data_IF_679335090365
#
_entry.id   IF_679335090365
#
_cell.length_a   1.000
_cell.length_b   1.000
_cell.length_c   1.000
_cell.angle_alpha   90.00
_cell.angle_beta   90.00
_cell.angle_gamma   90.00
#
_symmetry.space_group_name_H-M   'P 1'
#
loop_
_entity.id
_entity.type
_entity.pdbx_description
1 polymer ?
#
# COMPACT_ATOMS: atom_id res chain seq x y z
N UNK A 1 12.06 -1.00 -67.06
CA UNK A 1 11.46 0.36 -66.20
C UNK A 1 12.10 -0.33 -64.81
N UNK A 2 12.99 0.22 -64.02
CA UNK A 2 14.18 0.43 -63.86
C UNK A 2 13.33 2.37 -63.06
N UNK A 3 13.62 2.17 -61.44
CA UNK A 3 14.51 3.19 -60.78
C UNK A 3 14.03 3.48 -59.83
N UNK A 4 14.23 3.39 -58.64
CA UNK A 4 15.63 3.54 -57.80
C UNK A 4 15.61 3.61 -56.47
N UNK A 5 16.48 2.88 -55.30
CA UNK A 5 17.02 2.55 -54.31
C UNK A 5 17.83 3.76 -54.43
N UNK A 6 17.97 4.62 -53.69
CA UNK A 6 19.37 5.65 -53.01
C UNK A 6 19.23 5.40 -51.43
N UNK A 7 20.56 4.61 -51.04
CA UNK A 7 21.62 4.70 -50.06
C UNK A 7 22.25 6.10 -50.26
N UNK A 8 23.42 6.46 -49.59
CA UNK A 8 24.19 7.08 -49.10
C UNK A 8 24.55 7.36 -47.86
N UNK A 9 26.00 6.87 -48.25
CA UNK A 9 27.22 6.40 -46.81
C UNK A 9 28.36 7.43 -47.14
N UNK A 10 28.48 7.44 -45.61
CA UNK A 10 30.03 8.46 -45.15
C UNK A 10 30.42 9.73 -45.36
N UNK A 11 30.95 10.15 -44.60
CA UNK A 11 32.28 10.67 -44.25
C UNK A 11 32.71 11.03 -42.82
N UNK A 12 33.53 10.03 -43.30
CA UNK A 12 34.60 10.63 -42.00
C UNK A 12 35.81 11.95 -42.28
N UNK A 13 36.33 12.22 -40.92
CA UNK A 13 37.18 13.27 -40.62
C UNK A 13 37.28 14.25 -39.68
N UNK A 14 37.60 13.67 -38.50
CA UNK A 14 39.47 13.53 -38.08
C UNK A 14 39.75 15.21 -37.53
N UNK A 15 40.37 15.51 -36.93
CA UNK A 15 41.02 16.64 -36.00
C UNK A 15 41.89 17.57 -37.10
N UNK A 16 41.62 19.15 -36.36
CA UNK A 16 42.79 19.27 -36.16
C UNK A 16 42.91 20.62 -35.00
N UNK A 17 43.64 20.27 -33.88
CA UNK A 17 44.32 21.25 -32.94
C UNK A 17 44.63 22.96 -33.44
N UNK A 18 44.36 23.65 -32.81
CA UNK A 18 45.44 25.20 -33.04
C UNK A 18 45.49 25.35 -30.77
N UNK A 19 46.38 25.74 -30.62
CA UNK A 19 47.46 25.63 -28.97
C UNK A 19 48.31 27.12 -29.07
N UNK A 20 47.14 27.53 -27.73
CA UNK A 20 48.43 28.59 -27.42
C UNK A 20 46.96 29.64 -26.35
N UNK A 21 47.36 30.05 -25.40
CA UNK A 21 48.61 29.93 -24.75
C UNK A 21 48.18 29.59 -23.12
N UNK A 22 49.43 29.31 -22.50
CA UNK A 22 48.85 29.53 -20.88
C UNK A 22 49.43 31.27 -19.78
N UNK A 23 48.57 31.21 -19.00
CA UNK A 23 48.75 32.30 -18.16
C UNK A 23 47.86 31.17 -17.06
N UNK A 24 49.07 30.87 -15.96
CA UNK A 24 49.16 30.03 -14.32
C UNK A 24 48.19 31.21 -14.04
N UNK A 25 46.89 30.89 -13.41
CA UNK A 25 46.35 31.60 -11.92
C UNK A 25 46.40 30.53 -10.91
N UNK A 26 46.52 30.91 -9.65
CA UNK A 26 46.97 29.88 -8.42
C UNK A 26 45.35 29.68 -8.10
N UNK A 27 45.51 27.93 -8.31
CA UNK A 27 45.13 27.29 -7.19
C UNK A 27 44.87 27.44 -5.69
N UNK A 28 43.49 27.92 -5.61
CA UNK A 28 43.66 28.49 -4.20
C UNK A 28 43.18 26.72 -3.44
N UNK A 29 43.68 26.50 -2.73
CA UNK A 29 43.71 25.26 -1.78
C UNK A 29 42.41 25.18 -0.91
N UNK A 30 42.20 23.87 -0.83
CA UNK A 30 40.83 23.33 -0.10
C UNK A 30 40.99 23.61 1.37
N UNK A 31 40.45 24.90 1.71
CA UNK A 31 40.71 24.47 3.69
C UNK A 31 39.77 23.25 3.87
N UNK A 32 40.77 22.64 4.58
CA UNK A 32 40.23 21.74 5.80
C UNK A 32 39.65 22.32 6.90
N UNK A 33 37.92 22.57 6.94
CA UNK A 33 37.40 22.82 8.22
C UNK A 33 37.27 21.79 8.76
N UNK A 34 38.27 21.44 9.79
CA UNK A 34 38.06 20.49 11.22
C UNK A 34 36.67 21.12 11.80
N UNK A 35 36.47 20.03 12.95
CA UNK A 35 35.09 20.25 13.41
C UNK A 35 35.08 21.33 14.27
N UNK A 36 34.60 22.55 14.13
CA UNK A 36 33.70 23.16 15.73
C UNK A 36 33.62 22.80 16.76
N UNK A 37 34.10 22.91 17.55
CA UNK A 37 33.38 22.43 18.78
C UNK A 37 32.67 23.14 19.69
N UNK A 38 31.56 23.85 18.95
CA UNK A 38 30.84 24.22 20.22
C UNK A 38 30.15 23.18 21.02
N UNK A 39 29.65 24.35 22.61
CA UNK A 39 30.21 23.72 24.02
C UNK A 39 29.09 22.22 23.82
N UNK A 40 29.71 21.39 24.48
CA UNK A 40 29.14 20.03 24.99
C UNK A 40 28.12 20.14 26.07
N UNK A 41 26.52 20.37 25.17
CA UNK A 41 25.81 19.52 25.76
C UNK A 41 25.88 17.84 25.55
N UNK A 42 25.95 17.53 26.99
CA UNK A 42 26.07 16.17 27.19
C UNK A 42 24.05 16.33 27.93
N UNK A 43 23.35 15.88 26.88
CA UNK A 43 22.00 16.54 27.66
C UNK A 43 21.07 15.11 27.21
N UNK A 44 21.39 13.95 27.79
CA UNK A 44 20.33 13.20 28.07
C UNK A 44 19.26 13.53 26.98
N UNK A 45 18.80 12.47 26.32
CA UNK A 45 17.69 12.11 25.30
C UNK A 45 16.65 12.66 26.11
N UNK A 46 15.72 13.02 26.57
CA UNK A 46 15.00 13.31 27.59
C UNK A 46 13.86 12.95 26.51
N UNK A 47 13.05 11.31 26.72
CA UNK A 47 11.90 11.34 25.84
C UNK A 47 10.85 12.59 26.43
N UNK A 48 10.03 13.20 25.33
CA UNK A 48 9.17 14.12 26.11
C UNK A 48 7.88 13.27 27.36
N UNK A 49 8.08 13.65 28.31
CA UNK A 49 6.74 12.75 29.52
C UNK A 49 5.56 13.23 28.85
N UNK A 50 5.14 11.58 29.10
CA UNK A 50 3.63 11.42 28.77
C UNK A 50 2.57 12.55 29.16
N UNK A 51 2.03 13.32 29.43
CA UNK A 51 0.92 14.08 30.07
C UNK A 51 0.64 13.28 30.95
N UNK A 52 0.22 13.65 32.66
CA UNK A 52 -0.40 12.68 32.86
C UNK A 52 -2.13 13.36 32.60
N UNK A 53 -2.80 11.85 32.33
CA UNK A 53 -4.03 12.14 32.14
C UNK A 53 -5.34 12.60 32.56
N UNK A 54 -5.38 13.62 31.80
CA UNK A 54 -6.01 14.75 31.90
C UNK A 54 -7.72 14.20 31.58
N UNK A 55 -8.72 14.41 32.10
CA UNK A 55 -10.25 14.04 32.08
C UNK A 55 -10.21 15.24 30.60
N UNK A 56 -10.83 14.62 29.60
CA UNK A 56 -11.29 15.50 28.71
C UNK A 56 -12.47 16.41 28.74
N UNK A 57 -12.58 17.87 28.52
CA UNK A 57 -13.48 18.39 28.52
C UNK A 57 -14.48 18.01 28.12
N UNK A 58 -15.64 18.13 28.67
CA UNK A 58 -17.36 17.45 28.23
C UNK A 58 -17.89 18.31 26.92
N UNK A 59 -18.18 17.74 26.01
CA UNK A 59 -19.20 18.45 25.35
C UNK A 59 -18.87 19.17 23.86
N UNK A 60 -18.96 18.39 22.41
CA UNK A 60 -19.36 18.86 21.56
C UNK A 60 -20.80 18.08 21.04
N UNK A 61 -21.57 18.75 21.10
CA UNK A 61 -23.15 18.54 20.77
C UNK A 61 -22.95 18.73 19.06
N UNK A 62 -22.66 17.02 19.05
CA UNK A 62 -22.78 16.77 17.00
C UNK A 62 -24.14 17.18 16.35
N UNK A 63 -24.57 18.29 15.99
CA UNK A 63 -26.06 18.55 15.64
C UNK A 63 -26.36 16.93 14.53
N UNK A 64 -27.23 16.40 15.09
CA UNK A 64 -27.56 14.97 14.90
C UNK A 64 -28.39 15.40 13.12
N UNK A 65 -28.25 15.17 11.84
CA UNK A 65 -29.42 14.81 11.23
C UNK A 65 -29.61 13.35 11.34
N UNK A 66 -31.18 13.30 11.26
CA UNK A 66 -31.68 11.55 11.08
C UNK A 66 -31.25 11.17 9.87
N UNK A 67 -30.28 9.82 10.46
CA UNK A 67 -30.12 8.75 9.14
C UNK A 67 -30.98 7.58 9.51
N UNK A 68 -31.50 7.24 8.62
CA UNK A 68 -32.46 6.47 8.21
C UNK A 68 -31.55 4.98 8.90
N UNK A 69 -32.04 3.69 9.81
CA UNK A 69 -31.91 2.69 10.13
C UNK A 69 -30.38 2.63 10.88
N UNK A 70 -30.88 1.92 12.06
CA UNK A 70 -29.61 1.88 13.07
C UNK A 70 -28.57 1.33 12.61
N UNK A 71 -27.23 1.37 12.29
CA UNK A 71 -25.90 0.90 11.36
C UNK A 71 -25.54 0.58 12.15
N UNK A 72 -26.35 -1.19 12.23
CA UNK A 72 -25.16 -2.30 13.47
C UNK A 72 -23.75 -2.54 12.69
N UNK A 73 -22.66 -2.01 13.53
CA UNK A 73 -21.78 -2.37 13.15
C UNK A 73 -21.14 -4.27 13.36
N UNK A 74 -20.35 -4.49 12.77
CA UNK A 74 -19.75 -6.17 12.47
C UNK A 74 -19.12 -6.32 13.36
N UNK A 75 -18.97 -7.68 13.63
CA UNK A 75 -17.74 -8.11 15.23
C UNK A 75 -16.56 -7.76 14.29
N UNK A 76 -15.53 -7.10 15.10
CA UNK A 76 -14.34 -7.05 14.49
C UNK A 76 -13.25 -8.19 14.84
N UNK A 77 -12.43 -8.80 13.89
CA UNK A 77 -11.46 -10.02 14.65
C UNK A 77 -10.07 -9.15 14.36
N UNK A 78 -9.29 -9.68 15.29
CA UNK A 78 -7.97 -9.27 14.77
C UNK A 78 -6.76 -10.40 14.88
N UNK A 79 -7.13 -11.28 15.82
CA UNK A 79 -6.41 -12.58 16.21
C UNK A 79 -6.93 -13.71 14.67
N UNK A 80 -5.64 -14.08 14.08
CA UNK A 80 -5.89 -15.37 12.98
C UNK A 80 -6.11 -16.16 13.37
N UNK A 81 -5.80 -16.79 14.29
CA UNK A 81 -6.21 -18.25 15.37
C UNK A 81 -7.56 -17.97 14.92
N UNK A 82 -8.36 -17.45 15.05
CA UNK A 82 -10.16 -17.70 15.13
C UNK A 82 -11.29 -17.88 13.88
N UNK A 83 -9.68 -17.49 12.43
CA UNK A 83 -9.76 -17.86 10.84
C UNK A 83 -10.29 -19.51 10.69
N UNK A 84 -11.12 -19.80 10.13
CA UNK A 84 -10.91 -21.53 9.79
C UNK A 84 -9.37 -22.09 9.50
N UNK A 85 -9.26 -23.20 9.52
CA UNK A 85 -7.83 -23.47 9.08
C UNK A 85 -7.19 -23.67 7.54
N UNK A 86 -8.58 -23.62 6.27
CA UNK A 86 -7.80 -23.56 5.25
C UNK A 86 -7.82 -21.70 4.67
N UNK A 87 -8.95 -20.83 5.27
CA UNK A 87 -8.68 -19.30 5.27
C UNK A 87 -6.70 -18.80 6.05
N UNK A 88 -6.77 -19.38 7.10
CA UNK A 88 -5.59 -19.40 7.88
C UNK A 88 -4.36 -19.46 6.84
N UNK A 89 -4.61 -21.15 6.17
CA UNK A 89 -3.22 -21.48 5.36
C UNK A 89 -3.05 -20.63 4.40
N UNK A 90 -4.08 -20.19 3.60
CA UNK A 90 -4.22 -19.49 2.20
C UNK A 90 -3.43 -17.94 2.66
N UNK A 91 -3.90 -17.41 4.00
CA UNK A 91 -3.66 -16.11 4.48
C UNK A 91 -2.40 -16.00 4.75
N UNK A 92 -1.23 -17.09 5.51
CA UNK A 92 -0.14 -17.66 5.51
C UNK A 92 0.53 -17.46 4.48
N UNK A 93 0.17 -18.63 3.35
CA UNK A 93 1.01 -18.36 2.34
C UNK A 93 1.46 -17.19 1.10
N UNK A 94 -0.35 -16.49 1.33
CA UNK A 94 -0.06 -14.96 0.94
C UNK A 94 1.29 -14.34 0.99
N UNK A 95 0.84 -13.91 2.75
CA UNK A 95 2.15 -13.19 3.57
C UNK A 95 3.71 -13.61 3.36
N UNK A 96 3.74 -15.03 3.33
CA UNK A 96 4.51 -15.74 3.09
C UNK A 96 5.53 -15.20 1.94
N UNK A 97 4.33 -15.32 0.57
CA UNK A 97 5.14 -14.88 -0.74
C UNK A 97 5.15 -13.41 -1.21
N UNK A 98 4.09 -12.50 -0.01
CA UNK A 98 4.87 -10.81 -0.32
C UNK A 98 5.62 -10.65 0.77
N UNK A 99 6.34 -11.09 1.81
CA UNK A 99 7.02 -10.93 2.64
C UNK A 99 8.69 -11.33 1.86
N UNK A 100 8.55 -12.21 1.04
CA UNK A 100 9.94 -12.41 -0.06
C UNK A 100 10.26 -11.25 -0.88
N UNK A 101 9.65 -10.55 -1.61
CA UNK A 101 9.93 -9.23 -2.02
C UNK A 101 9.58 -9.59 -3.68
N UNK A 102 9.50 -11.14 -4.16
CA UNK A 102 9.66 -11.57 -5.25
C UNK A 102 8.02 -11.55 -5.34
N UNK A 103 7.37 -11.01 -6.64
CA UNK A 103 6.04 -10.87 -6.73
C UNK A 103 5.47 -12.41 -7.65
N UNK A 104 6.51 -12.82 -8.68
CA UNK A 104 6.45 -14.54 -9.04
C UNK A 104 5.91 -15.40 -7.82
N UNK A 105 6.23 -15.37 -6.97
CA UNK A 105 5.67 -16.19 -5.58
C UNK A 105 4.55 -16.12 -5.19
N UNK A 106 3.53 -15.32 -5.67
CA UNK A 106 2.10 -15.51 -5.90
C UNK A 106 1.09 -16.24 -6.95
N UNK A 107 2.27 -16.63 -8.05
CA UNK A 107 2.03 -17.35 -8.85
C UNK A 107 1.58 -18.62 -8.68
N UNK A 108 2.21 -19.45 -8.03
CA UNK A 108 1.73 -20.44 -7.72
C UNK A 108 0.64 -20.49 -6.74
N UNK A 109 0.99 -19.79 -5.75
CA UNK A 109 -0.95 -19.57 -4.86
C UNK A 109 -1.84 -19.03 -5.90
N UNK A 110 -2.05 -18.62 -6.89
CA UNK A 110 -2.68 -18.02 -7.97
C UNK A 110 -3.33 -19.10 -8.72
N UNK A 111 -2.51 -20.05 -9.24
CA UNK A 111 -2.56 -21.18 -10.10
C UNK A 111 -3.15 -22.17 -9.37
N UNK A 112 -3.16 -22.18 -7.95
CA UNK A 112 -3.90 -23.27 -6.96
C UNK A 112 -5.43 -22.81 -6.56
N UNK A 113 -5.40 -21.72 -7.07
CA UNK A 113 -7.02 -20.71 -7.13
C UNK A 113 -7.96 -21.74 -7.22
N UNK A 114 -7.93 -22.43 -8.79
CA UNK A 114 -8.86 -23.12 -9.58
C UNK A 114 -9.15 -21.40 -10.26
N UNK A 115 -9.75 -20.32 -10.33
CA UNK A 115 -9.98 -19.27 -10.53
C UNK A 115 -9.17 -18.30 -10.18
N UNK A 116 -8.76 -17.24 -11.27
CA UNK A 116 -7.63 -16.21 -10.88
C UNK A 116 -8.76 -15.15 -9.55
N UNK A 117 -7.57 -14.71 -8.62
CA UNK A 117 -9.05 -14.11 -7.99
C UNK A 117 -9.16 -12.51 -8.77
N UNK A 118 -10.26 -11.67 -8.34
CA UNK A 118 -10.73 -10.55 -8.97
C UNK A 118 -9.62 -9.74 -8.20
N UNK A 119 -8.99 -8.97 -9.07
CA UNK A 119 -7.68 -7.90 -9.13
C UNK A 119 -8.52 -6.45 -9.55
N UNK A 120 -9.28 -6.36 -10.35
CA UNK A 120 -9.94 -5.40 -11.15
C UNK A 120 -11.36 -5.59 -11.66
N UNK A 121 -12.39 -4.79 -11.09
CA UNK A 121 -13.59 -4.29 -11.99
C UNK A 121 -13.57 -4.35 -13.94
N UNK A 122 -12.15 -4.15 -14.58
CA UNK A 122 -12.13 -4.19 -15.74
C UNK A 122 -11.21 -5.29 -15.81
N UNK A 123 -10.89 -5.53 -17.01
CA UNK A 123 -9.91 -6.81 -17.61
C UNK A 123 -8.78 -6.46 -17.34
N UNK A 124 -7.86 -7.50 -16.96
CA UNK A 124 -6.43 -7.62 -16.12
C UNK A 124 -5.51 -8.30 -17.03
N UNK A 125 -6.03 -8.54 -18.46
CA UNK A 125 -5.08 -9.33 -19.35
C UNK A 125 -4.85 -10.58 -18.85
N UNK A 126 -4.13 -11.40 -19.53
CA UNK A 126 -3.73 -12.80 -19.57
C UNK A 126 -3.07 -13.57 -18.09
N UNK A 127 -2.02 -12.06 -17.86
CA UNK A 127 -1.07 -12.59 -16.64
C UNK A 127 -1.32 -11.91 -15.49
N UNK A 128 -1.79 -12.33 -14.58
CA UNK A 128 -2.47 -12.02 -13.30
C UNK A 128 -1.35 -11.37 -12.36
N UNK A 129 -0.31 -11.83 -12.60
CA UNK A 129 1.10 -11.66 -11.89
C UNK A 129 1.31 -10.11 -12.82
N UNK A 130 1.63 -10.28 -13.98
CA UNK A 130 1.89 -9.09 -14.48
C UNK A 130 0.67 -7.87 -14.59
N UNK A 131 -0.29 -7.86 -14.33
CA UNK A 131 -1.49 -7.39 -13.98
C UNK A 131 -0.94 -6.36 -12.89
N UNK A 132 -1.19 -7.57 -11.46
CA UNK A 132 -0.50 -6.83 -10.33
C UNK A 132 0.85 -6.27 -9.95
N UNK A 133 1.90 -6.72 -10.83
CA UNK A 133 3.01 -5.41 -11.29
C UNK A 133 2.52 -4.26 -11.85
N UNK A 134 2.15 -4.10 -12.30
CA UNK A 134 1.59 -2.71 -13.25
C UNK A 134 0.80 -1.88 -12.13
N UNK A 135 0.55 -1.88 -10.97
CA UNK A 135 -0.29 -1.25 -9.92
C UNK A 135 0.92 -0.86 -9.29
N UNK A 136 2.23 -1.11 -9.21
CA UNK A 136 3.35 -0.72 -8.49
C UNK A 136 3.81 0.33 -9.20
N UNK A 137 4.36 1.50 -8.32
CA UNK A 137 5.39 2.08 -9.09
C UNK A 137 6.43 1.81 -8.98
N UNK A 138 7.36 0.69 -7.69
CA UNK A 138 8.05 -0.51 -8.15
C UNK A 138 8.31 -1.49 -9.36
N UNK A 139 9.10 -1.25 -10.14
CA UNK A 139 8.80 -2.17 -11.48
C UNK A 139 9.13 -3.68 -10.74
N UNK A 140 9.43 -3.81 -9.60
CA UNK A 140 9.48 -5.44 -9.16
C UNK A 140 8.22 -5.45 -8.39
N UNK A 141 7.47 -5.18 -8.51
CA UNK A 141 5.60 -4.92 -7.79
C UNK A 141 6.03 -5.01 -6.12
N UNK A 142 7.16 -4.20 -5.69
CA UNK A 142 7.06 -4.95 -3.71
C UNK A 142 6.11 -3.70 -3.18
N UNK A 143 6.15 -2.71 -4.10
CA UNK A 143 4.85 -1.79 -3.21
C UNK A 143 3.43 -2.55 -3.29
N UNK A 144 3.09 -3.32 -3.66
CA UNK A 144 1.55 -3.69 -4.15
C UNK A 144 1.25 -5.08 -3.50
N UNK A 145 2.95 -5.75 -2.75
CA UNK A 145 3.07 -6.83 -1.93
C UNK A 145 2.82 -6.58 -0.73
N UNK A 146 3.81 -4.80 -0.40
CA UNK A 146 3.35 -4.36 0.93
C UNK A 146 1.97 -3.81 0.91
N UNK A 147 0.91 -3.13 0.48
CA UNK A 147 -0.36 -3.02 -0.01
C UNK A 147 -0.88 -4.54 0.68
N UNK A 148 -0.84 -5.52 -0.18
CA UNK A 148 -1.39 -6.97 -0.15
C UNK A 148 -1.09 -7.53 1.22
N UNK A 149 0.22 -7.26 2.10
CA UNK A 149 0.45 -7.71 3.17
C UNK A 149 -0.46 -6.93 4.65
N UNK A 150 -0.10 -5.40 4.47
CA UNK A 150 -0.80 -4.43 5.49
C UNK A 150 -2.65 -4.65 5.56
N UNK A 151 -2.82 -5.39 4.26
CA UNK A 151 -4.08 -5.29 4.40
C UNK A 151 -4.66 -6.86 5.23
N UNK A 152 -4.10 -8.16 4.97
CA UNK A 152 -3.80 -9.28 5.24
C UNK A 152 -3.57 -8.92 6.56
N UNK A 153 -2.85 -8.50 7.13
CA UNK A 153 -2.03 -7.75 9.04
C UNK A 153 -3.22 -6.85 9.72
N UNK A 154 -4.32 -6.31 8.95
CA UNK A 154 -5.39 -5.59 9.89
C UNK A 154 -5.99 -6.28 10.57
N UNK A 155 -7.04 -5.79 11.09
CA UNK A 155 -8.49 -6.46 11.57
C UNK A 155 -9.15 -6.94 10.31
N UNK A 156 -10.31 -8.01 10.82
CA UNK A 156 -10.95 -8.62 9.73
C UNK A 156 -12.29 -8.85 10.31
N UNK A 157 -13.71 -9.28 9.09
CA UNK A 157 -14.95 -9.50 9.63
C UNK A 157 -15.39 -11.09 8.90
N UNK A 158 -15.78 -11.43 9.45
CA UNK A 158 -16.50 -12.76 8.73
C UNK A 158 -18.19 -12.25 8.39
N UNK A 159 -17.93 -11.90 6.85
CA UNK A 159 -18.97 -11.29 6.05
C UNK A 159 -19.94 -12.54 5.27
N UNK A 160 -21.35 -12.15 5.52
CA UNK A 160 -22.46 -12.89 4.83
C UNK A 160 -22.23 -14.51 5.10
N UNK A 161 -22.30 -14.88 6.57
CA UNK A 161 -21.99 -16.00 7.42
C UNK A 161 -23.56 -16.92 7.00
N UNK A 162 -23.42 -18.09 6.26
CA UNK A 162 -24.64 -19.34 5.60
C UNK A 162 -25.06 -18.92 4.67
N UNK A 163 -24.57 -17.91 3.63
CA UNK A 163 -25.12 -17.50 2.20
C UNK A 163 -23.76 -17.91 1.33
N UNK A 164 -23.93 -17.24 0.16
CA UNK A 164 -22.68 -18.01 -0.99
C UNK A 164 -21.91 -16.70 -1.05
N UNK A 165 -22.27 -15.60 -0.26
CA UNK A 165 -21.30 -14.47 -0.09
C UNK A 165 -20.30 -14.59 0.62
N UNK A 166 -20.22 -15.80 1.76
CA UNK A 166 -19.54 -16.29 3.42
C UNK A 166 -18.03 -15.79 2.68
N UNK A 167 -17.46 -15.23 3.06
CA UNK A 167 -16.08 -14.72 3.66
C UNK A 167 -15.50 -13.88 4.36
N UNK A 168 -14.09 -14.29 4.82
CA UNK A 168 -13.77 -13.38 6.01
C UNK A 168 -12.98 -11.88 5.12
N UNK A 169 -13.02 -10.87 5.46
CA UNK A 169 -12.52 -10.02 4.23
C UNK A 169 -11.70 -8.59 5.27
N UNK A 170 -10.34 -8.42 5.03
CA UNK A 170 -9.66 -7.42 5.28
C UNK A 170 -9.46 -5.86 4.31
N UNK A 171 -9.34 -5.25 4.91
CA UNK A 171 -9.50 -4.83 6.13
C UNK A 171 -10.82 -4.70 6.36
N UNK A 172 -11.03 -4.68 7.80
CA UNK A 172 -12.52 -5.04 8.41
C UNK A 172 -13.31 -3.18 7.72
N UNK A 173 -12.49 -2.54 7.56
CA UNK A 173 -13.01 -1.29 6.68
C UNK A 173 -14.06 -1.37 6.15
N UNK A 174 -14.02 -2.16 5.02
CA UNK A 174 -14.49 -2.66 3.58
C UNK A 174 -15.83 -2.70 3.56
N UNK A 175 -16.68 -3.30 4.91
CA UNK A 175 -17.88 -4.21 6.13
C UNK A 175 -18.32 -3.45 6.74
N UNK A 176 -17.50 -2.20 7.45
CA UNK A 176 -17.67 -1.47 8.79
C UNK A 176 -17.70 0.02 8.33
N UNK A 177 -19.27 0.58 9.10
CA UNK A 177 -20.00 1.71 8.62
C UNK A 177 -18.53 2.67 9.03
N UNK A 178 -18.52 3.69 8.26
CA UNK A 178 -17.00 5.08 8.61
C UNK A 178 -17.29 5.44 9.66
N UNK A 179 -18.87 6.03 9.85
CA UNK A 179 -19.25 7.16 10.73
C UNK A 179 -19.21 6.08 11.90
N UNK A 180 -19.22 5.18 12.44
CA UNK A 180 -19.29 4.34 13.16
C UNK A 180 -17.80 3.87 14.03
N UNK A 181 -16.49 4.37 13.08
CA UNK A 181 -15.40 4.24 13.77
C UNK A 181 -15.03 4.76 14.94
N UNK A 182 -14.32 4.05 15.90
CA UNK A 182 -14.05 5.23 17.44
C UNK A 182 -12.48 5.75 16.80
N UNK A 183 -12.17 6.17 17.83
CA UNK A 183 -11.11 7.08 17.84
C UNK A 183 -9.65 5.72 17.43
N UNK A 184 -9.63 4.85 18.42
CA UNK A 184 -8.49 3.84 18.19
C UNK A 184 -8.73 3.36 16.51
N UNK A 185 -9.96 3.17 15.81
CA UNK A 185 -10.29 2.34 14.73
C UNK A 185 -10.20 2.99 13.73
N UNK A 186 -9.66 5.14 13.64
CA UNK A 186 -9.33 5.70 13.29
C UNK A 186 -7.95 5.57 12.80
N UNK A 187 -7.60 5.64 14.04
CA UNK A 187 -5.75 5.29 14.11
C UNK A 187 -4.95 4.31 13.19
N UNK A 188 -6.02 3.49 13.57
CA UNK A 188 -5.78 2.16 12.34
C UNK A 188 -6.20 2.61 11.29
N UNK A 189 -7.84 3.19 10.32
CA UNK A 189 -7.51 3.13 9.32
C UNK A 189 -6.07 4.04 8.56
N UNK A 190 -5.55 5.26 9.33
CA UNK A 190 -4.95 6.15 8.83
C UNK A 190 -3.49 5.69 8.82
N UNK A 191 -2.90 4.52 9.19
CA UNK A 191 -2.16 3.53 9.14
C UNK A 191 -2.04 2.91 7.69
N UNK A 192 -3.54 2.95 6.83
CA UNK A 192 -3.53 2.32 5.82
C UNK A 192 -3.89 3.27 4.74
N UNK A 193 -4.94 4.55 4.87
CA UNK A 193 -4.98 5.41 3.87
C UNK A 193 -4.46 6.57 4.29
N UNK A 194 -4.33 7.65 3.67
CA UNK A 194 -3.92 9.29 3.57
C UNK A 194 -5.44 9.84 4.66
N UNK A 195 -4.96 10.93 4.89
CA UNK A 195 -6.53 11.28 5.93
C UNK A 195 -7.39 12.35 4.84
N UNK A 196 -7.07 12.29 3.67
CA UNK A 196 -7.61 12.83 2.44
C UNK A 196 -8.37 11.94 2.36
N UNK A 197 -8.05 11.02 1.71
CA UNK A 197 -8.36 9.55 1.52
C UNK A 197 -9.85 9.08 2.72
N UNK A 198 -9.61 9.32 4.23
CA UNK A 198 -10.57 9.45 4.99
C UNK A 198 -11.55 10.57 4.68
N UNK A 199 -10.81 11.65 4.73
CA UNK A 199 -12.39 12.81 4.07
C UNK A 199 -13.54 12.14 2.77
N UNK A 200 -12.62 11.83 1.91
CA UNK A 200 -13.61 11.12 1.13
C UNK A 200 -14.36 9.90 1.34
N UNK A 201 -13.75 9.04 2.06
CA UNK A 201 -14.58 7.91 2.79
C UNK A 201 -15.91 8.47 3.94
N UNK A 202 -15.51 9.49 4.34
CA UNK A 202 -16.79 10.15 5.42
C UNK A 202 -18.30 10.36 4.71
N UNK A 203 -17.63 10.86 3.38
CA UNK A 203 -18.40 11.89 2.16
C UNK A 203 -19.53 10.69 1.54
N UNK A 204 -18.27 9.21 0.82
CA UNK A 204 -19.70 8.27 0.28
C UNK A 204 -19.75 7.42 1.61
N UNK A 205 -19.58 7.87 2.79
CA UNK A 205 -19.92 6.34 4.04
C UNK A 205 -19.43 5.34 3.57
N UNK A 206 -18.45 4.88 2.54
CA UNK A 206 -17.62 3.60 2.27
C UNK A 206 -16.42 3.74 2.51
N UNK A 207 -15.35 2.25 2.73
CA UNK A 207 -14.33 2.37 2.59
C UNK A 207 -13.55 2.07 0.91
N UNK A 208 -12.71 3.10 0.77
CA UNK A 208 -12.61 3.09 -0.37
C UNK A 208 -11.51 2.66 -1.10
N UNK A 209 -10.27 1.97 -0.28
CA UNK A 209 -8.74 1.61 -0.72
C UNK A 209 -9.15 -0.16 -1.26
N UNK A 210 -7.88 -0.51 -1.24
CA UNK A 210 -7.50 -2.06 -1.23
C UNK A 210 -7.93 -2.69 -0.03
N UNK A 211 -8.34 -3.88 -0.72
CA UNK A 211 -9.53 -4.91 0.77
C UNK A 211 -9.19 -6.62 -0.27
N UNK A 212 -9.16 -7.21 0.22
CA UNK A 212 -8.89 -8.87 0.02
C UNK A 212 -10.43 -9.71 0.65
N UNK A 213 -10.64 -10.73 -0.18
CA UNK A 213 -12.22 -11.51 0.12
C UNK A 213 -11.46 -12.81 0.19
N UNK A 214 -10.89 -13.94 1.33
CA UNK A 214 -10.72 -15.23 1.04
C UNK A 214 -12.17 -15.67 1.79
N UNK A 215 -12.81 -16.75 0.99
CA UNK A 215 -13.86 -17.69 1.25
C UNK A 215 -13.12 -18.58 2.40
N UNK A 216 -14.33 -19.46 3.24
CA UNK A 216 -14.25 -20.36 4.39
C UNK A 216 -13.30 -21.24 3.62
N UNK A 217 -13.56 -22.13 2.78
CA UNK A 217 -12.89 -23.36 1.96
C UNK A 217 -11.37 -22.95 1.30
N UNK A 218 -10.68 -21.82 1.69
CA UNK A 218 -9.71 -20.96 1.62
C UNK A 218 -9.04 -20.64 -0.35
N UNK A 219 -10.58 -20.39 -0.70
CA UNK A 219 -10.40 -19.92 -1.98
C UNK A 219 -10.11 -17.91 -2.28
N UNK A 220 -8.97 -17.37 -2.40
CA UNK A 220 -9.02 -16.18 -2.96
C UNK A 220 -9.73 -15.96 -3.57
N UNK A 221 -10.80 -14.97 -3.17
CA UNK A 221 -12.22 -14.03 -4.15
C UNK A 221 -11.68 -12.75 -4.55
N UNK A 222 -11.04 -11.99 -4.13
CA UNK A 222 -10.39 -10.56 -4.25
C UNK A 222 -9.01 -10.56 -3.76
N UNK A 223 -8.41 -9.46 -4.41
CA UNK A 223 -7.62 -7.78 -4.08
C UNK A 223 -7.76 -7.31 -4.72
N UNK A 224 -8.69 -6.17 -5.08
CA UNK A 224 -8.79 -5.09 -5.37
C UNK A 224 -8.89 -3.57 -4.71
N UNK A 225 -9.40 -2.23 -5.54
CA UNK A 225 -9.72 -1.54 -5.14
C UNK A 225 -11.40 -1.74 -5.00
N UNK A 226 -11.59 -0.84 -3.49
CA UNK A 226 -13.03 -0.99 -3.06
C UNK A 226 -13.65 0.53 -4.17
N UNK A 227 -15.03 0.48 -4.06
CA UNK A 227 -15.60 1.86 -4.83
C UNK A 227 -16.92 2.57 -3.82
#
# INVERSE_FOLDING_TARGET
MLVKLVRFLFASGLSAMLVGAALAAPVSEPEIIGPDVGPEIAGDRVMPEIPPDTPLPPGVEASARPSSGEKVAPKVEYDPATLPTPVRRLREQILKAAASGDIEELRPIIDANGEPPVFSYNDIGEDPVEYLRSLSSDPEGREILAVLSEMLESGFVHYGEGTPEEMYVWPYFAHYPVELLTPPQIVELLKIVYPGDYEDMKTFGTYLSYRVGLAPDGTWRFFMVGE
#
